data_IF_319651661956
#
_entry.id   IF_319651661956
#
_cell.length_a   1.000
_cell.length_b   1.000
_cell.length_c   1.000
_cell.angle_alpha   90.00
_cell.angle_beta   90.00
_cell.angle_gamma   90.00
#
_symmetry.space_group_name_H-M   'P 1'
#
loop_
_entity.id
_entity.type
_entity.pdbx_description
1 polymer ?
#
# COMPACT_ATOMS: atom_id res chain seq x y z
N UNK A 1 -17.90 -2.93 30.82
CA UNK A 1 -17.59 -4.54 30.33
C UNK A 1 -18.04 -4.90 29.24
N UNK A 2 -19.29 -4.31 28.70
CA UNK A 2 -20.13 -4.63 27.42
C UNK A 2 -19.77 -3.97 26.40
N UNK A 3 -18.89 -2.58 26.33
CA UNK A 3 -18.58 -2.00 25.12
C UNK A 3 -17.32 -2.15 24.48
N UNK A 4 -16.64 -2.77 25.62
CA UNK A 4 -15.07 -3.60 25.23
C UNK A 4 -14.94 -5.09 24.63
N UNK A 5 -16.21 -5.48 24.99
CA UNK A 5 -16.40 -6.76 24.33
C UNK A 5 -16.80 -6.70 22.64
N UNK A 6 -17.87 -5.43 23.01
CA UNK A 6 -18.20 -5.86 21.60
C UNK A 6 -16.69 -4.77 20.21
N UNK A 7 -15.88 -4.02 21.18
CA UNK A 7 -15.01 -3.84 20.31
C UNK A 7 -13.96 -5.45 19.76
N UNK A 8 -14.00 -6.15 20.82
CA UNK A 8 -13.42 -7.13 20.21
C UNK A 8 -13.82 -7.98 19.01
N UNK A 9 -15.22 -8.20 19.40
CA UNK A 9 -15.66 -8.93 18.57
C UNK A 9 -15.85 -8.58 16.42
N UNK A 10 -16.09 -6.82 17.04
CA UNK A 10 -15.87 -6.69 15.56
C UNK A 10 -14.34 -6.71 15.05
N UNK A 11 -13.03 -6.39 15.78
CA UNK A 11 -11.79 -6.39 14.95
C UNK A 11 -11.88 -8.11 14.69
N UNK A 12 -12.34 -8.92 15.53
CA UNK A 12 -12.61 -10.60 15.06
C UNK A 12 -13.38 -10.75 13.82
N UNK A 13 -14.40 -10.47 13.92
CA UNK A 13 -15.10 -9.96 12.72
C UNK A 13 -14.60 -9.71 11.08
N UNK A 14 -13.98 -8.59 11.65
CA UNK A 14 -13.09 -8.28 10.22
C UNK A 14 -11.88 -9.09 9.91
N UNK A 15 -11.31 -9.52 10.90
CA UNK A 15 -10.18 -10.50 10.82
C UNK A 15 -10.67 -11.37 9.87
N UNK A 16 -11.59 -12.09 10.30
CA UNK A 16 -12.40 -13.60 9.81
C UNK A 16 -12.40 -13.25 8.20
N UNK A 17 -13.63 -11.85 8.10
CA UNK A 17 -14.04 -10.96 6.54
C UNK A 17 -12.22 -11.44 5.70
N UNK A 18 -11.58 -10.74 6.27
CA UNK A 18 -9.96 -10.87 5.37
C UNK A 18 -9.51 -12.16 5.09
N UNK A 19 -9.74 -12.83 6.16
CA UNK A 19 -8.67 -14.44 6.20
C UNK A 19 -9.60 -15.05 5.35
N UNK A 20 -11.11 -15.01 5.27
CA UNK A 20 -12.10 -16.22 3.64
C UNK A 20 -11.26 -15.17 2.96
N UNK A 21 -11.67 -13.86 2.25
CA UNK A 21 -11.28 -13.21 1.37
C UNK A 21 -9.58 -14.07 0.65
N UNK A 22 -8.92 -14.07 1.20
CA UNK A 22 -7.65 -14.82 0.98
C UNK A 22 -7.63 -15.75 0.17
N UNK A 23 -8.94 -17.09 1.07
CA UNK A 23 -9.19 -18.62 0.11
C UNK A 23 -10.34 -18.40 -0.94
N UNK A 24 -10.75 -16.86 -1.21
CA UNK A 24 -11.98 -16.92 -2.43
C UNK A 24 -11.56 -17.37 -3.77
N UNK A 25 -11.97 -18.21 -4.52
CA UNK A 25 -11.63 -18.59 -6.31
C UNK A 25 -11.47 -16.84 -6.67
N UNK A 26 -10.66 -16.75 -7.65
CA UNK A 26 -10.74 -15.35 -8.05
C UNK A 26 -11.69 -15.25 -9.09
N UNK A 27 -11.75 -13.48 -8.94
CA UNK A 27 -13.52 -13.33 -9.89
C UNK A 27 -12.82 -13.38 -11.15
N UNK A 28 -13.85 -13.08 -12.27
CA UNK A 28 -14.01 -12.65 -13.63
C UNK A 28 -13.17 -11.37 -13.47
N UNK A 29 -12.87 -10.63 -14.39
CA UNK A 29 -12.51 -9.72 -15.43
C UNK A 29 -11.03 -8.72 -14.82
N UNK A 30 -11.17 -7.95 -13.90
CA UNK A 30 -9.54 -7.16 -14.05
C UNK A 30 -8.62 -8.18 -13.00
N UNK A 31 -9.16 -8.85 -11.79
CA UNK A 31 -8.50 -9.75 -11.19
C UNK A 31 -7.85 -10.82 -11.96
N UNK A 32 -8.70 -11.32 -12.56
CA UNK A 32 -8.92 -13.08 -12.94
C UNK A 32 -7.19 -12.67 -14.23
N UNK A 33 -7.37 -11.46 -15.36
CA UNK A 33 -6.53 -10.96 -16.11
C UNK A 33 -5.20 -10.22 -15.83
N UNK A 34 -5.26 -10.07 -14.54
CA UNK A 34 -4.19 -9.27 -13.79
C UNK A 34 -3.01 -10.93 -13.03
N UNK A 35 -3.87 -11.52 -12.74
CA UNK A 35 -3.34 -12.64 -12.32
C UNK A 35 -2.36 -13.56 -13.21
N UNK A 36 -3.07 -13.36 -14.50
CA UNK A 36 -3.06 -13.90 -15.47
C UNK A 36 -1.42 -13.73 -16.10
N UNK A 37 -1.42 -12.12 -16.22
CA UNK A 37 -0.62 -11.19 -16.08
C UNK A 37 0.89 -11.35 -15.58
N UNK A 38 0.47 -11.81 -14.17
CA UNK A 38 1.49 -11.89 -12.73
C UNK A 38 2.00 -13.50 -13.63
N UNK A 39 1.45 -14.14 -13.54
CA UNK A 39 1.68 -15.77 -13.42
C UNK A 39 2.68 -15.73 -14.58
N UNK A 40 2.39 -15.55 -15.69
CA UNK A 40 2.82 -15.31 -17.23
C UNK A 40 4.07 -14.67 -17.06
N UNK A 41 4.44 -13.40 -16.52
CA UNK A 41 5.81 -12.97 -15.93
C UNK A 41 6.82 -14.17 -14.67
N UNK A 42 6.09 -14.51 -13.88
CA UNK A 42 6.83 -15.49 -12.99
C UNK A 42 7.54 -16.41 -13.99
N UNK A 43 6.31 -17.04 -15.07
CA UNK A 43 6.88 -18.31 -15.77
C UNK A 43 8.21 -17.71 -16.65
N UNK A 44 7.94 -16.96 -17.20
CA UNK A 44 8.87 -16.45 -18.69
C UNK A 44 10.11 -15.61 -18.17
N UNK A 45 10.13 -15.69 -16.60
CA UNK A 45 11.44 -14.89 -16.22
C UNK A 45 10.82 -13.00 -16.64
N UNK A 46 10.30 -12.62 -17.22
CA UNK A 46 10.28 -11.45 -17.75
C UNK A 46 9.11 -10.66 -16.97
N UNK A 47 10.32 -9.44 -16.00
CA UNK A 47 9.76 -8.43 -15.21
C UNK A 47 9.56 -7.56 -15.81
N UNK A 48 10.39 -7.64 -16.87
CA UNK A 48 10.28 -5.68 -17.32
C UNK A 48 9.41 -5.52 -18.51
N UNK A 49 8.75 -6.59 -19.13
CA UNK A 49 7.35 -6.26 -19.96
C UNK A 49 5.86 -6.89 -19.46
N UNK A 50 4.94 -6.64 -19.44
CA UNK A 50 3.76 -6.65 -19.12
C UNK A 50 3.23 -7.34 -20.87
N UNK A 51 2.82 -8.45 -21.12
CA UNK A 51 1.68 -8.69 -21.98
C UNK A 51 0.30 -8.87 -21.86
N UNK A 52 -0.33 -8.65 -22.26
CA UNK A 52 -2.05 -9.11 -22.70
C UNK A 52 -2.10 -9.78 -23.88
N UNK A 53 -3.15 -10.95 -23.65
CA UNK A 53 -3.07 -11.96 -24.90
C UNK A 53 -2.23 -11.51 -26.21
N UNK A 54 -0.33 -11.74 -25.59
CA UNK A 54 0.52 -11.36 -26.61
C UNK A 54 0.98 -9.92 -27.31
N UNK A 55 0.42 -8.95 -26.66
CA UNK A 55 0.45 -7.74 -27.11
C UNK A 55 1.01 -6.58 -25.41
N UNK A 56 1.95 -6.16 -25.52
CA UNK A 56 2.26 -5.06 -24.66
C UNK A 56 0.85 -4.12 -24.10
N UNK A 57 0.71 -4.15 -22.65
CA UNK A 57 0.05 -3.56 -21.79
C UNK A 57 0.05 -2.49 -20.67
N UNK A 58 0.29 -1.39 -21.42
CA UNK A 58 0.81 -0.59 -20.88
C UNK A 58 -0.10 0.62 -19.60
N UNK A 59 -1.40 -0.05 -19.32
CA UNK A 59 -2.35 0.97 -18.88
C UNK A 59 -1.84 1.20 -17.22
N UNK A 60 -1.28 0.02 -16.87
CA UNK A 60 -0.76 0.53 -15.20
C UNK A 60 0.58 0.18 -14.97
N UNK A 61 1.43 0.73 -14.55
CA UNK A 61 3.12 0.07 -13.53
C UNK A 61 2.52 -1.16 -12.83
N UNK A 62 3.69 -1.71 -12.68
CA UNK A 62 4.58 -2.95 -12.84
C UNK A 62 4.51 -3.35 -11.38
N UNK A 63 4.17 -2.40 -10.34
CA UNK A 63 4.17 -3.04 -9.02
C UNK A 63 3.45 -4.01 -8.81
N UNK A 64 2.29 -3.97 -8.69
CA UNK A 64 1.14 -5.14 -8.49
C UNK A 64 1.44 -6.50 -9.31
N UNK A 65 1.89 -6.51 -9.95
CA UNK A 65 2.30 -7.43 -11.36
C UNK A 65 3.56 -8.34 -10.41
N UNK A 66 4.55 -7.64 -9.99
CA UNK A 66 5.72 -7.87 -9.55
C UNK A 66 5.29 -8.51 -8.24
N UNK A 67 4.72 -7.82 -7.25
CA UNK A 67 4.53 -8.89 -5.84
C UNK A 67 3.36 -9.66 -6.31
N UNK A 68 2.50 -10.31 -7.16
CA UNK A 68 1.93 -11.48 -7.22
C UNK A 68 2.93 -12.54 -8.16
N UNK A 69 3.70 -12.02 -8.49
CA UNK A 69 4.87 -12.73 -9.48
C UNK A 69 5.54 -13.33 -8.77
N UNK A 70 6.37 -12.86 -7.49
CA UNK A 70 7.14 -13.17 -6.36
C UNK A 70 6.22 -13.89 -5.61
N UNK A 71 4.74 -13.25 -5.01
CA UNK A 71 4.31 -14.84 -4.44
C UNK A 71 3.74 -15.84 -5.15
N UNK A 72 3.67 -15.63 -6.35
CA UNK A 72 3.57 -17.15 -7.23
C UNK A 72 4.88 -17.53 -7.29
N UNK A 73 6.06 -17.45 -7.38
CA UNK A 73 7.55 -17.76 -7.12
C UNK A 73 7.63 -18.65 -6.02
N UNK A 74 6.94 -18.10 -4.88
CA UNK A 74 7.34 -18.20 -3.58
C UNK A 74 6.36 -19.77 -2.74
N UNK A 75 5.02 -19.47 -3.60
CA UNK A 75 4.08 -20.14 -3.03
C UNK A 75 2.95 -21.38 -3.85
N UNK A 76 3.47 -20.54 -5.14
CA UNK A 76 2.71 -21.94 -6.54
C UNK A 76 1.32 -21.16 -7.41
N UNK A 77 1.03 -21.32 -8.44
CA UNK A 77 0.32 -20.90 -9.19
C UNK A 77 -1.04 -21.11 -8.25
N UNK A 78 -1.54 -20.22 -6.71
CA UNK A 78 -3.08 -20.72 -6.44
C UNK A 78 -3.47 -19.29 -5.98
N UNK A 79 -5.20 -19.01 -6.11
CA UNK A 79 -5.33 -18.03 -6.12
C UNK A 79 -5.25 -17.24 -4.47
N UNK A 80 -4.89 -17.87 -3.30
CA UNK A 80 -4.44 -17.07 -2.04
C UNK A 80 -3.37 -16.62 -2.18
N UNK A 81 -2.38 -17.45 -3.32
CA UNK A 81 -1.13 -16.77 -3.57
C UNK A 81 -1.06 -15.82 -4.10
N UNK A 82 -1.84 -15.45 -4.98
CA UNK A 82 -1.93 -14.24 -5.53
C UNK A 82 -2.32 -13.23 -4.66
N UNK A 83 -3.46 -13.46 -4.21
CA UNK A 83 -3.60 -12.50 -2.75
C UNK A 83 -3.45 -11.70 -1.78
N UNK A 84 -2.50 -12.47 -1.84
CA UNK A 84 -1.37 -12.57 -0.34
C UNK A 84 -0.42 -11.14 -0.19
N UNK A 85 -0.03 -10.70 -1.18
CA UNK A 85 0.36 -9.41 -1.48
C UNK A 85 -0.62 -8.11 -0.81
N UNK A 86 -1.79 -8.50 -1.75
CA UNK A 86 -2.72 -7.41 -1.54
C UNK A 86 -3.34 -7.64 0.09
N UNK A 87 -3.67 -8.74 0.36
CA UNK A 87 -3.68 -8.88 2.10
C UNK A 87 -2.35 -8.55 3.34
N UNK A 88 -1.58 -8.46 2.75
CA UNK A 88 -0.33 -7.50 3.59
C UNK A 88 -0.20 -6.40 3.73
N UNK A 89 -0.43 -5.93 2.51
CA UNK A 89 -0.55 -4.59 2.22
C UNK A 89 -1.96 -3.97 2.74
N UNK A 90 -2.89 -4.49 2.85
CA UNK A 90 -4.22 -3.71 3.51
C UNK A 90 -3.79 -4.03 5.32
N UNK A 91 -3.11 -5.02 5.89
CA UNK A 91 -2.43 -5.39 6.85
C UNK A 91 -1.49 -4.01 7.28
N UNK A 92 -0.09 -3.86 6.49
CA UNK A 92 0.35 -2.71 6.70
C UNK A 92 -0.23 -1.22 6.92
N UNK A 93 -1.11 -1.27 5.58
CA UNK A 93 -1.97 -0.54 5.61
C UNK A 93 -2.91 0.28 7.27
N UNK A 94 -3.41 -0.70 7.78
CA UNK A 94 -4.13 -0.46 8.94
C UNK A 94 -3.19 -0.10 10.11
N UNK A 95 -1.77 -0.94 10.07
CA UNK A 95 -1.26 -0.85 11.21
C UNK A 95 -0.09 0.56 11.06
N UNK A 96 -0.18 1.38 9.60
CA UNK A 96 0.45 2.35 9.10
C UNK A 96 -0.92 3.44 10.46
N UNK A 97 -2.57 3.45 9.57
CA UNK A 97 -2.91 4.24 10.30
C UNK A 97 -2.89 4.38 11.54
N UNK A 98 -3.08 3.12 12.05
CA UNK A 98 -2.87 2.97 13.56
C UNK A 98 -2.05 3.87 14.25
N UNK A 99 -0.92 4.14 14.03
CA UNK A 99 0.55 4.48 14.37
C UNK A 99 0.33 6.35 14.21
N UNK A 100 -0.11 6.60 12.67
CA UNK A 100 -0.33 7.59 11.96
C UNK A 100 -1.53 8.52 12.85
N UNK A 101 -1.96 8.16 13.51
CA UNK A 101 -3.70 8.13 14.17
C UNK A 101 -3.16 8.75 15.85
N UNK A 102 -2.20 7.42 16.13
CA UNK A 102 -1.64 7.97 17.59
C UNK A 102 -0.17 9.39 17.63
N UNK A 103 -0.10 9.26 16.23
CA UNK A 103 1.19 10.28 16.48
C UNK A 103 0.12 12.14 16.36
N UNK A 104 -1.09 11.82 15.50
CA UNK A 104 -2.23 13.18 15.03
C UNK A 104 -2.31 13.12 16.36
N UNK A 105 -3.45 12.12 17.15
CA UNK A 105 -3.93 12.43 18.43
C UNK A 105 -3.86 11.63 20.04
N UNK A 106 -4.30 10.14 19.62
CA UNK A 106 -3.71 9.02 20.60
C UNK A 106 -4.14 7.62 20.31
N UNK A 107 -3.74 6.65 20.76
CA UNK A 107 -3.77 5.30 20.68
C UNK A 107 -5.37 4.80 20.30
N UNK A 108 -5.93 5.65 21.10
CA UNK A 108 -7.77 5.38 20.57
C UNK A 108 -7.75 5.57 19.19
N UNK A 109 -7.66 6.83 19.11
CA UNK A 109 -8.09 7.53 17.19
C UNK A 109 -7.31 6.85 16.78
N UNK A 110 -6.26 5.73 16.51
CA UNK A 110 -5.37 5.45 15.75
C UNK A 110 -5.98 3.90 15.29
N UNK A 111 -6.54 3.44 16.38
CA UNK A 111 -7.00 1.88 16.44
C UNK A 111 -8.79 2.17 15.98
N UNK A 112 -9.57 3.41 15.95
CA UNK A 112 -10.54 3.77 15.06
C UNK A 112 -10.22 3.93 13.82
N UNK A 113 -9.21 4.57 13.39
CA UNK A 113 -8.84 4.85 12.29
C UNK A 113 -8.40 3.93 11.48
N UNK A 114 -7.57 2.45 11.79
CA UNK A 114 -7.41 1.34 11.36
C UNK A 114 -9.18 0.32 10.85
N UNK A 115 -9.82 0.61 11.50
CA UNK A 115 -10.95 0.06 12.25
C UNK A 115 -11.64 0.24 11.02
N UNK A 116 -11.82 2.10 10.59
CA UNK A 116 -12.92 2.41 9.71
C UNK A 116 -12.01 2.28 8.34
N UNK A 117 -11.01 2.24 8.11
CA UNK A 117 -10.07 1.90 6.98
C UNK A 117 -10.70 0.20 6.55
N UNK A 118 -10.41 -0.77 7.98
CA UNK A 118 -10.42 -2.15 7.17
C UNK A 118 -12.16 -2.56 6.62
N UNK A 119 -12.96 -1.52 7.52
CA UNK A 119 -14.46 -1.75 7.36
C UNK A 119 -15.11 -1.27 6.53
N UNK A 120 -14.63 -0.29 5.53
CA UNK A 120 -14.51 0.80 4.00
C UNK A 120 -15.14 -0.78 3.13
N UNK A 121 -16.45 -0.28 2.51
CA UNK A 121 -16.60 -1.22 1.32
C UNK A 121 -15.12 -0.90 0.39
N UNK A 122 -14.66 -0.07 0.11
CA UNK A 122 -13.53 -0.08 -0.91
C UNK A 122 -12.54 -1.29 -0.69
N UNK A 123 -12.04 -1.26 0.62
CA UNK A 123 -10.93 -2.13 1.23
C UNK A 123 -11.90 -3.64 1.42
N UNK A 124 -12.87 -3.89 1.44
CA UNK A 124 -13.63 -4.88 1.59
C UNK A 124 -13.48 -5.84 -0.15
N UNK A 125 -13.86 -4.80 -0.71
CA UNK A 125 -14.27 -5.05 -2.44
C UNK A 125 -12.30 -5.48 -2.98
N UNK A 126 -11.82 -4.29 -2.54
CA UNK A 126 -10.22 -4.89 -2.51
C UNK A 126 -9.24 -5.93 -2.26
N UNK A 127 -9.86 -6.59 -1.02
CA UNK A 127 -9.36 -7.65 -0.75
C UNK A 127 -10.50 -8.97 -1.30
N UNK A 128 -11.20 -8.76 -1.86
CA UNK A 128 -12.06 -9.61 -2.04
C UNK A 128 -12.35 -9.78 -4.23
N UNK A 129 -12.24 -8.76 -4.73
CA UNK A 129 -12.12 -8.65 -5.91
C UNK A 129 -10.49 -7.88 -6.47
N UNK A 130 -9.31 -8.55 -6.34
CA UNK A 130 -8.26 -8.23 -6.02
C UNK A 130 -8.07 -6.65 -6.58
N UNK A 131 -7.97 -5.86 -5.97
CA UNK A 131 -7.72 -4.26 -7.13
C UNK A 131 -5.88 -3.73 -6.89
N UNK A 132 -5.72 -2.74 -7.50
CA UNK A 132 -4.45 -2.51 -7.49
C UNK A 132 -4.40 -1.80 -5.99
N UNK A 133 -6.10 -1.01 -5.74
CA UNK A 133 -5.90 -0.45 -4.66
C UNK A 133 -5.59 -0.08 -3.41
N UNK A 134 -5.53 -1.84 -2.91
CA UNK A 134 -5.17 -2.77 -1.63
C UNK A 134 -4.05 -2.15 -1.55
N UNK A 135 -2.82 -2.20 -2.43
CA UNK A 135 -1.44 -1.63 -2.42
C UNK A 135 -1.16 0.02 -2.23
N UNK A 136 -1.94 0.56 -3.24
CA UNK A 136 -1.33 2.33 -3.38
C UNK A 136 -2.49 2.49 -2.27
N UNK A 137 -3.16 2.43 -1.66
CA UNK A 137 -3.82 3.42 -0.25
C UNK A 137 -2.75 2.95 1.51
N UNK A 138 -2.65 1.52 0.87
CA UNK A 138 -1.57 1.08 2.04
C UNK A 138 -0.47 1.62 1.91
N UNK A 139 0.12 2.21 0.96
CA UNK A 139 1.67 2.60 0.70
C UNK A 139 1.64 3.95 0.82
N UNK A 140 0.60 4.46 0.40
CA UNK A 140 0.04 6.03 0.64
C UNK A 140 0.12 6.19 2.58
N UNK A 141 -0.88 5.20 2.91
CA UNK A 141 -1.17 5.54 4.36
C UNK A 141 0.34 5.13 5.19
N UNK A 142 1.13 4.18 4.57
CA UNK A 142 2.20 3.79 5.28
C UNK A 142 3.49 4.94 4.84
N UNK A 143 3.68 5.54 3.86
CA UNK A 143 4.49 6.95 3.29
C UNK A 143 4.21 8.25 4.99
N UNK A 144 2.95 8.57 4.46
CA UNK A 144 2.57 9.53 5.63
C UNK A 144 3.01 9.27 6.32
N UNK A 145 2.43 7.56 7.35
CA UNK A 145 2.54 7.77 8.86
C UNK A 145 4.45 7.90 9.14
N UNK A 146 5.23 7.43 7.79
CA UNK A 146 6.31 7.41 7.85
C UNK A 146 7.08 9.35 7.90
N UNK A 147 6.55 9.68 6.99
CA UNK A 147 6.71 11.60 6.70
C UNK A 147 6.38 12.62 7.96
N UNK A 148 5.48 11.82 8.70
CA UNK A 148 4.80 12.45 10.37
C UNK A 148 5.77 11.94 11.43
N UNK A 149 6.22 11.00 11.49
CA UNK A 149 7.12 10.45 11.72
C UNK A 149 8.25 11.12 11.76
N UNK A 150 8.81 11.67 10.38
CA UNK A 150 9.87 12.44 10.61
C UNK A 150 10.06 13.57 10.69
N UNK A 151 8.89 14.41 10.23
CA UNK A 151 8.26 15.87 10.69
C UNK A 151 8.70 15.76 12.52
N UNK A 152 8.35 15.02 13.30
CA UNK A 152 8.46 14.93 15.35
C UNK A 152 9.97 14.18 15.20
N UNK A 153 10.38 13.61 14.64
CA UNK A 153 11.92 12.80 15.30
C UNK A 153 12.59 13.34 14.19
N UNK A 154 12.91 14.43 13.51
CA UNK A 154 14.00 14.30 12.39
C UNK A 154 14.97 12.99 11.88
N UNK A 155 14.55 11.62 11.64
CA UNK A 155 15.21 10.37 11.59
C UNK A 155 15.45 10.46 10.41
N UNK A 156 16.67 9.71 9.60
CA UNK A 156 17.02 9.84 8.11
C UNK A 156 16.27 8.28 7.60
N UNK A 157 16.20 7.54 8.31
CA UNK A 157 15.15 5.95 8.41
C UNK A 157 13.40 6.58 8.11
N UNK A 158 13.03 7.44 9.04
CA UNK A 158 11.70 7.86 8.46
C UNK A 158 11.81 8.76 7.12
N UNK A 159 12.34 9.32 7.02
CA UNK A 159 12.32 9.76 5.64
C UNK A 159 12.84 8.74 4.32
N UNK A 160 13.59 7.99 4.67
CA UNK A 160 14.08 7.04 3.73
C UNK A 160 12.93 6.08 3.47
N UNK A 161 12.40 5.66 4.69
CA UNK A 161 11.37 4.24 4.76
C UNK A 161 9.92 5.27 3.81
N UNK A 162 9.62 6.66 4.17
CA UNK A 162 8.37 7.51 3.62
C UNK A 162 8.40 7.02 2.30
N UNK A 163 9.91 7.76 1.60
CA UNK A 163 10.15 7.98 0.06
C UNK A 163 10.13 6.74 -0.66
N UNK A 164 10.97 5.51 -0.14
CA UNK A 164 10.56 4.08 -0.72
C UNK A 164 8.68 3.85 -0.68
N UNK A 165 8.56 3.91 0.53
CA UNK A 165 6.39 3.92 0.10
C UNK A 165 6.27 4.31 -0.77
N UNK A 166 6.38 6.08 -1.00
CA UNK A 166 5.74 6.75 -2.33
C UNK A 166 6.20 6.14 -3.05
N UNK A 167 7.35 5.74 -3.38
CA UNK A 167 7.96 4.98 -4.98
C UNK A 167 7.15 3.59 -5.23
N UNK A 168 6.71 2.56 -4.41
CA UNK A 168 5.74 1.84 -4.43
C UNK A 168 4.67 2.27 -4.56
N UNK A 169 3.74 3.33 -4.19
CA UNK A 169 2.63 3.69 -4.36
C UNK A 169 2.29 4.68 -5.64
N UNK A 170 3.51 5.05 -5.82
CA UNK A 170 3.84 5.31 -7.32
C UNK A 170 3.85 4.52 -8.27
N UNK A 171 4.69 3.42 -8.46
CA UNK A 171 4.73 2.06 -9.20
C UNK A 171 3.65 1.33 -9.31
N UNK A 172 2.64 1.94 -8.18
CA UNK A 172 1.32 0.82 -8.38
C UNK A 172 0.44 2.13 -9.21
N UNK A 173 0.31 3.33 -9.33
CA UNK A 173 -0.84 4.02 -9.90
C UNK A 173 -0.38 5.19 -10.06
N UNK A 174 1.14 5.42 -10.17
CA UNK A 174 1.37 6.56 -10.91
C UNK A 174 1.21 8.07 -10.18
N UNK A 175 1.01 9.29 -10.61
CA UNK A 175 1.53 10.17 -10.12
C UNK A 175 0.38 10.73 -8.92
N UNK A 176 -1.14 10.11 -8.84
CA UNK A 176 -1.70 10.12 -7.81
C UNK A 176 -1.47 10.00 -6.66
N UNK A 177 -0.79 9.27 -6.28
CA UNK A 177 -0.16 8.68 -5.24
C UNK A 177 0.97 9.78 -4.37
N UNK A 178 1.52 10.14 -5.48
CA UNK A 178 2.55 11.80 -5.22
C UNK A 178 1.50 12.73 -4.67
N UNK A 179 0.82 13.12 -5.77
CA UNK A 179 -0.18 14.53 -5.16
C UNK A 179 -0.86 13.87 -4.08
N UNK A 180 -1.20 12.92 -3.78
CA UNK A 180 -1.88 12.92 -2.27
C UNK A 180 -1.11 12.85 -0.78
N UNK A 181 0.01 12.24 -1.06
CA UNK A 181 1.14 12.29 -0.55
C UNK A 181 1.39 13.27 -0.14
N UNK A 182 2.38 14.06 -1.17
CA UNK A 182 2.40 15.68 -1.17
C UNK A 182 1.49 16.45 -0.53
N UNK A 183 0.16 16.65 -1.11
CA UNK A 183 -0.91 17.74 -0.72
C UNK A 183 -1.01 17.42 0.83
N UNK A 184 -1.45 16.08 1.27
CA UNK A 184 -1.56 15.74 2.82
C UNK A 184 -0.25 15.44 4.09
N UNK A 185 1.12 15.97 3.08
CA UNK A 185 2.27 16.35 4.00
C UNK A 185 2.61 17.74 3.98
N UNK A 186 2.40 18.47 3.03
CA UNK A 186 1.88 19.57 2.90
C UNK A 186 1.52 20.61 3.84
N UNK A 187 0.31 20.51 3.81
CA UNK A 187 -0.89 20.81 4.40
C UNK A 187 -0.87 20.24 6.15
N UNK A 188 -0.35 18.96 6.44
CA UNK A 188 0.15 18.90 7.97
C UNK A 188 1.59 20.08 8.00
N UNK A 189 2.44 20.47 7.27
CA UNK A 189 3.62 21.23 7.47
C UNK A 189 2.65 22.84 7.85
N UNK A 190 2.05 23.32 7.55
CA UNK A 190 0.88 24.32 7.18
C UNK A 190 0.48 24.53 8.17
N UNK A 191 -0.35 23.46 8.32
CA UNK A 191 -0.99 23.81 10.04
C UNK A 191 -0.44 23.66 10.95
N UNK A 192 0.87 23.10 11.33
CA UNK A 192 2.18 22.98 12.43
C UNK A 192 3.02 24.16 12.30
N UNK A 193 3.11 24.83 11.49
CA UNK A 193 4.00 25.87 11.16
C UNK A 193 5.40 25.26 10.71
N UNK A 194 5.24 24.20 11.04
CA UNK A 194 6.90 23.37 10.67
C UNK A 194 7.92 23.49 9.85
N UNK A 195 7.87 25.00 8.78
CA UNK A 195 8.37 24.49 7.48
C UNK A 195 9.89 24.43 7.21
N UNK A 196 10.71 24.55 8.73
CA UNK A 196 11.73 23.86 8.81
C UNK A 196 12.49 22.55 8.57
N UNK A 197 11.08 21.99 8.23
CA UNK A 197 11.06 20.28 8.82
C UNK A 197 11.72 20.13 6.88
N UNK A 198 11.12 21.14 5.76
CA UNK A 198 11.63 21.30 4.50
C UNK A 198 12.97 21.31 3.92
N UNK A 199 13.69 22.46 5.01
CA UNK A 199 14.82 22.32 4.15
C UNK A 199 15.88 21.81 4.67
N UNK A 200 16.01 20.45 5.56
CA UNK A 200 16.97 19.07 5.58
C UNK A 200 17.23 18.56 4.66
N UNK A 201 18.51 18.71 4.90
CA UNK A 201 19.47 17.76 3.64
C UNK A 201 18.84 16.43 3.85
N UNK A 202 18.03 15.91 4.39
CA UNK A 202 17.28 14.44 4.41
C UNK A 202 16.17 14.58 3.77
N UNK A 203 15.29 15.50 2.83
CA UNK A 203 14.68 15.66 2.42
C UNK A 203 15.17 14.84 1.10
N UNK A 204 16.74 15.64 0.43
CA UNK A 204 17.29 15.57 -0.80
C UNK A 204 17.30 13.68 -0.83
N UNK A 205 17.98 13.13 0.45
CA UNK A 205 17.96 11.57 0.76
C UNK A 205 16.87 11.21 0.09
N UNK A 206 15.61 11.29 0.99
CA UNK A 206 14.32 11.18 0.66
C UNK A 206 13.99 11.05 -1.28
N UNK A 207 14.28 12.14 -1.53
CA UNK A 207 14.60 12.40 -2.98
C UNK A 207 15.21 11.54 -3.89
N UNK A 208 16.16 11.18 -3.65
CA UNK A 208 17.17 10.04 -4.19
C UNK A 208 16.52 8.89 -3.92
N UNK A 209 16.25 8.59 -2.81
CA UNK A 209 15.68 6.95 -2.66
C UNK A 209 14.45 6.82 -3.20
N UNK A 210 13.65 7.70 -3.35
CA UNK A 210 12.14 7.70 -4.42
C UNK A 210 12.69 7.30 -5.97
N UNK A 211 13.54 8.67 -6.43
CA UNK A 211 13.86 8.69 -7.65
C UNK A 211 14.59 6.88 -8.62
N UNK A 212 15.61 6.57 -7.47
CA UNK A 212 16.30 5.13 -7.82
C UNK A 212 15.30 4.17 -7.84
N UNK A 213 13.93 4.70 -6.77
CA UNK A 213 12.93 3.23 -7.09
C UNK A 213 12.47 3.20 -8.55
N UNK A 214 12.11 4.38 -8.95
CA UNK A 214 11.13 4.84 -9.80
C UNK A 214 11.80 4.56 -10.95
N UNK A 215 12.98 5.30 -11.08
CA UNK A 215 13.80 4.96 -12.29
C UNK A 215 13.90 3.85 -13.28
N UNK A 216 13.51 2.50 -12.48
CA UNK A 216 13.48 1.36 -13.19
C UNK A 216 12.18 0.67 -13.54
N UNK A 217 10.86 1.19 -13.81
CA UNK A 217 10.02 0.81 -13.50
C UNK A 217 8.94 1.51 -14.71
N UNK A 218 9.50 2.43 -15.69
CA UNK A 218 9.17 3.85 -16.80
C UNK A 218 10.14 3.51 -17.91
N UNK A 219 10.77 1.77 -17.88
CA UNK A 219 11.55 1.77 -19.51
C UNK A 219 10.87 0.59 -20.59
#
# INVERSE_FOLDING_TARGET
MRIRNIHWALWLLIGILYLTALFMPLMENDSAQFAVMAMNMAQENDYWHLYKNGVDYLDKPHMHYWLAALSFELFGYTPWAYRLPAFLSLMLGAYSLFRLGGLVKNKSFGSSAAFVFLSTQAMLLAAFDLRTDSVLVSFVAFSLWKLLAYAHAQRLADIAIAAFAAAVAFSTKGMLAVVVIGFAFLSYIYLQKSWRVLWSYKIAVGLVVFFLKIGRAHV
#
